data_IF_073735131088
#
_entry.id   IF_073735131088
#
_cell.length_a   1.000
_cell.length_b   1.000
_cell.length_c   1.000
_cell.angle_alpha   90.00
_cell.angle_beta   90.00
_cell.angle_gamma   90.00
#
_symmetry.space_group_name_H-M   'P 1'
#
loop_
_entity.id
_entity.type
_entity.pdbx_description
1 polymer ?
#
# COMPACT_ATOMS: atom_id res chain seq x y z
N UNK A 1 -2.19 -15.38 -10.92
CA UNK A 1 -1.44 -14.31 -9.74
C UNK A 1 -2.49 -13.66 -9.50
N UNK A 2 -3.77 -13.14 -9.97
CA UNK A 2 -4.84 -12.29 -9.24
C UNK A 2 -5.36 -12.57 -7.71
N UNK A 3 -5.20 -14.15 -7.50
CA UNK A 3 -5.35 -14.43 -6.42
C UNK A 3 -4.62 -13.83 -5.27
N UNK A 4 -3.15 -13.96 -5.27
CA UNK A 4 -2.20 -13.35 -4.34
C UNK A 4 -2.15 -12.11 -4.59
N UNK A 5 -2.18 -11.02 -5.14
CA UNK A 5 -2.03 -9.62 -5.07
C UNK A 5 -3.78 -9.03 -4.77
N UNK A 6 -4.79 -9.84 -4.80
CA UNK A 6 -5.84 -9.79 -3.67
C UNK A 6 -5.49 -9.77 -2.00
N UNK A 7 -5.17 -11.57 -1.99
CA UNK A 7 -4.83 -11.50 -0.03
C UNK A 7 -3.95 -10.49 0.05
N UNK A 8 -3.14 -10.60 -0.54
CA UNK A 8 -1.74 -8.97 -0.26
C UNK A 8 -2.72 -7.80 0.52
N UNK A 9 -3.44 -7.41 -0.42
CA UNK A 9 -4.37 -6.28 -0.22
C UNK A 9 -5.23 -6.54 1.26
N UNK A 10 -6.01 -7.57 1.07
CA UNK A 10 -6.76 -7.94 2.65
C UNK A 10 -5.83 -7.81 3.74
N UNK A 11 -5.14 -8.24 3.69
CA UNK A 11 -3.82 -8.53 4.66
C UNK A 11 -3.47 -6.99 5.58
N UNK A 12 -2.90 -6.23 4.35
CA UNK A 12 -2.82 -5.09 4.56
C UNK A 12 -3.89 -3.99 5.20
N UNK A 13 -4.94 -4.09 4.64
CA UNK A 13 -6.18 -3.30 5.42
C UNK A 13 -6.89 -3.84 6.43
N UNK A 14 -6.32 -5.26 7.07
CA UNK A 14 -6.55 -6.17 8.12
C UNK A 14 -5.08 -5.17 9.26
N UNK A 15 -4.02 -5.07 8.70
CA UNK A 15 -2.71 -4.72 9.74
C UNK A 15 -2.89 -3.30 9.51
N UNK A 16 -3.43 -2.32 8.86
CA UNK A 16 -3.79 -1.13 8.86
C UNK A 16 -4.41 -0.67 10.25
N UNK A 17 -6.02 -1.18 9.72
CA UNK A 17 -6.79 -1.49 10.75
C UNK A 17 -6.73 -1.89 12.40
N UNK A 18 -6.25 -2.41 12.52
CA UNK A 18 -5.56 -3.39 13.86
C UNK A 18 -4.67 -2.18 14.76
N UNK A 19 -3.72 -1.41 13.55
CA UNK A 19 -2.71 -0.98 13.86
C UNK A 19 -3.41 0.74 14.77
N UNK A 20 -4.09 1.02 13.85
CA UNK A 20 -5.46 2.11 14.61
C UNK A 20 -5.63 1.79 15.80
N UNK A 21 -6.61 1.06 16.00
CA UNK A 21 -6.72 0.43 17.01
C UNK A 21 -5.74 0.19 18.44
N UNK A 22 -4.55 -0.50 17.72
CA UNK A 22 -3.54 -0.67 18.94
C UNK A 22 -2.92 0.96 19.62
N UNK A 23 -3.29 1.39 18.04
CA UNK A 23 -2.11 2.65 18.32
C UNK A 23 -3.18 4.00 19.08
N UNK A 24 -4.53 3.68 19.25
CA UNK A 24 -5.39 4.75 20.19
C UNK A 24 -5.01 4.27 21.62
N UNK A 25 -5.07 2.96 21.81
CA UNK A 25 -4.80 2.25 22.92
C UNK A 25 -3.43 2.56 23.49
N UNK A 26 -2.84 2.59 22.65
CA UNK A 26 -1.53 2.62 22.90
C UNK A 26 -0.89 4.55 23.44
N UNK A 27 -1.28 5.16 22.54
CA UNK A 27 -1.63 6.37 22.62
C UNK A 27 -2.16 7.27 24.47
N UNK A 28 -3.40 6.44 24.46
CA UNK A 28 -4.42 6.03 25.56
C UNK A 28 -3.77 6.15 27.11
N UNK A 29 -3.02 5.21 26.87
CA UNK A 29 -2.50 4.58 28.30
C UNK A 29 -1.05 4.75 28.27
N UNK A 30 -0.55 5.73 27.46
CA UNK A 30 1.35 6.36 27.31
C UNK A 30 2.22 4.73 27.42
N UNK A 31 1.72 3.85 26.52
CA UNK A 31 2.50 2.51 26.79
C UNK A 31 3.31 2.82 25.47
N UNK A 32 4.89 2.96 25.58
CA UNK A 32 6.06 3.48 25.01
C UNK A 32 5.83 1.95 24.10
N UNK A 33 5.64 0.54 24.34
CA UNK A 33 5.75 -0.72 23.58
C UNK A 33 4.44 -0.88 22.66
N UNK A 34 3.42 -0.22 22.85
CA UNK A 34 2.30 -0.20 22.57
C UNK A 34 2.60 0.66 20.90
N UNK A 35 2.85 2.01 20.96
CA UNK A 35 3.27 2.88 19.95
C UNK A 35 4.50 2.58 19.37
N UNK A 36 5.74 1.29 19.83
CA UNK A 36 6.40 1.17 19.04
C UNK A 36 5.71 -0.40 17.85
N UNK A 37 5.55 -1.07 18.78
CA UNK A 37 4.51 -1.96 17.94
C UNK A 37 3.58 -1.40 16.62
N UNK A 38 2.84 -0.40 16.83
CA UNK A 38 2.28 -0.14 15.83
C UNK A 38 2.97 0.62 14.90
N UNK A 39 4.13 1.58 15.06
CA UNK A 39 5.18 1.68 14.00
C UNK A 39 5.78 0.76 13.20
N UNK A 40 5.68 -0.72 13.43
CA UNK A 40 6.51 -1.69 13.00
C UNK A 40 5.40 -2.05 11.80
N UNK A 41 3.71 -2.21 12.45
CA UNK A 41 2.95 -2.74 11.82
C UNK A 41 2.70 -1.65 10.72
N UNK A 42 2.81 -0.37 10.77
CA UNK A 42 2.88 0.32 9.74
C UNK A 42 3.66 0.44 8.48
N UNK A 43 5.10 -0.48 8.96
CA UNK A 43 6.22 -0.54 7.91
C UNK A 43 5.56 -2.05 7.49
N UNK A 44 5.05 -3.04 7.85
CA UNK A 44 4.41 -4.14 7.24
C UNK A 44 3.61 -4.26 5.70
N UNK A 45 2.47 -2.87 6.57
CA UNK A 45 1.69 -2.81 5.40
C UNK A 45 1.98 -1.86 4.45
N UNK A 46 3.06 -1.17 4.50
CA UNK A 46 3.71 -0.21 3.56
C UNK A 46 4.95 -1.61 2.42
N UNK A 47 4.96 -2.11 3.31
CA UNK A 47 5.48 -3.37 2.18
C UNK A 47 4.97 -4.53 1.71
N UNK A 48 3.95 -4.59 2.40
CA UNK A 48 2.41 -5.33 1.16
C UNK A 48 1.49 -4.40 0.11
N UNK A 49 1.80 -3.59 0.55
CA UNK A 49 1.52 -2.34 -0.39
C UNK A 49 2.27 -2.11 -1.29
N UNK A 50 3.87 -2.07 -1.11
CA UNK A 50 4.38 -1.76 -2.21
C UNK A 50 4.48 -2.96 -3.05
N UNK A 51 4.50 -4.42 -2.22
CA UNK A 51 4.36 -5.59 -3.21
C UNK A 51 3.04 -5.64 -4.03
N UNK A 52 1.97 -5.35 -3.82
CA UNK A 52 0.62 -5.41 -4.63
C UNK A 52 1.10 -4.11 -5.37
N UNK A 53 1.63 -2.62 -5.73
CA UNK A 53 1.79 -2.21 -6.60
C UNK A 53 2.40 -2.38 -7.38
N UNK A 54 3.57 -3.05 -7.01
CA UNK A 54 4.66 -3.96 -7.47
C UNK A 54 4.40 -4.90 -8.74
N UNK A 55 3.76 -6.12 -8.43
CA UNK A 55 3.07 -6.43 -9.18
C UNK A 55 1.84 -6.22 -10.32
N UNK A 56 0.72 -5.23 -9.65
CA UNK A 56 0.01 -4.01 -10.73
C UNK A 56 1.05 -3.54 -11.75
N UNK A 57 1.98 -3.02 -11.59
CA UNK A 57 2.69 -1.95 -12.13
C UNK A 57 3.69 -3.27 -13.46
N UNK A 58 4.22 -4.38 -12.98
CA UNK A 58 4.90 -5.26 -13.96
C UNK A 58 3.86 -5.95 -14.92
N UNK A 59 2.81 -6.23 -14.57
CA UNK A 59 1.53 -6.51 -15.01
C UNK A 59 1.22 -5.75 -16.26
N UNK A 60 1.33 -4.39 -15.57
CA UNK A 60 1.10 -3.42 -16.54
C UNK A 60 2.37 -3.10 -17.60
N UNK A 61 3.41 -3.64 -17.58
CA UNK A 61 4.53 -3.33 -18.27
C UNK A 61 4.70 -4.46 -19.32
N UNK A 62 4.50 -5.59 -18.67
CA UNK A 62 4.00 -6.44 -19.94
C UNK A 62 3.04 -6.45 -20.30
N UNK A 63 1.58 -6.22 -20.18
CA UNK A 63 1.05 -5.65 -20.94
C UNK A 63 1.12 -4.61 -22.10
N UNK A 64 1.87 -3.94 -22.06
CA UNK A 64 2.56 -2.70 -23.19
C UNK A 64 4.18 -3.50 -23.79
N UNK A 65 4.56 -4.53 -23.75
CA UNK A 65 5.79 -4.71 -24.73
C UNK A 65 5.33 -6.50 -24.87
N UNK A 66 5.88 -6.81 -25.97
CA UNK A 66 5.81 -6.30 -26.82
C UNK A 66 4.68 -6.84 -28.33
N UNK A 67 3.50 -6.23 -28.38
CA UNK A 67 2.60 -6.20 -28.76
C UNK A 67 2.69 -5.81 -30.67
N UNK A 68 3.85 -5.05 -30.67
CA UNK A 68 4.18 -4.78 -32.23
C UNK A 68 4.66 -5.66 -32.93
N UNK A 69 4.74 -6.89 -32.79
CA UNK A 69 5.16 -7.83 -33.57
C UNK A 69 4.07 -8.83 -33.81
N UNK A 70 3.32 -9.31 -34.47
CA UNK A 70 2.32 -10.54 -35.07
C UNK A 70 1.43 -11.35 -33.92
N UNK A 71 0.33 -11.11 -33.81
CA UNK A 71 -0.36 -12.69 -33.43
C UNK A 71 -1.89 -12.21 -33.08
N UNK A 72 -3.01 -13.20 -33.81
CA UNK A 72 -4.05 -12.71 -33.43
C UNK A 72 -4.60 -12.77 -31.99
N UNK A 73 -5.11 -12.27 -31.40
CA UNK A 73 -5.24 -11.61 -29.59
C UNK A 73 -6.78 -12.69 -29.58
N UNK A 74 -6.85 -13.87 -29.05
CA UNK A 74 -8.37 -14.04 -29.04
C UNK A 74 -8.45 -13.81 -27.63
N UNK A 75 -9.25 -12.93 -27.63
CA UNK A 75 -9.96 -12.32 -26.42
C UNK A 75 -10.96 -13.28 -26.19
N UNK A 76 -10.61 -13.50 -24.32
CA UNK A 76 -11.54 -14.37 -23.99
C UNK A 76 -13.07 -13.91 -23.58
N UNK A 77 -13.67 -12.60 -24.02
CA UNK A 77 -15.24 -12.50 -24.57
C UNK A 77 -14.93 -11.39 -25.51
N UNK A 78 -15.31 -12.19 -26.60
CA UNK A 78 -15.68 -11.25 -27.65
C UNK A 78 -14.68 -11.17 -28.93
N UNK A 79 -15.97 -12.08 -30.10
CA UNK A 79 -14.46 -12.22 -31.42
C UNK A 79 -14.44 -10.90 -32.06
N UNK A 80 -13.16 -10.96 -32.87
CA UNK A 80 -12.64 -10.18 -33.58
C UNK A 80 -13.66 -8.26 -33.69
N UNK A 81 -13.30 -7.60 -32.54
CA UNK A 81 -13.23 -6.24 -32.70
C UNK A 81 -12.38 -5.39 -33.34
N UNK A 82 -12.94 -4.75 -34.35
CA UNK A 82 -12.01 -4.08 -35.08
C UNK A 82 -11.29 -3.00 -34.32
N UNK A 83 -9.81 -2.44 -34.65
CA UNK A 83 -9.28 -1.41 -33.50
C UNK A 83 -9.58 0.03 -33.44
N UNK A 84 -10.59 0.38 -34.89
CA UNK A 84 -11.10 1.62 -34.14
C UNK A 84 -12.00 1.81 -32.89
N UNK A 85 -12.86 0.42 -32.35
CA UNK A 85 -13.78 0.57 -31.51
C UNK A 85 -12.65 0.34 -30.16
N UNK A 86 -11.76 -0.09 -29.87
CA UNK A 86 -10.79 -0.35 -28.88
C UNK A 86 -10.21 1.23 -28.80
N UNK A 87 -9.98 1.68 -29.57
CA UNK A 87 -9.58 3.14 -29.41
C UNK A 87 -10.49 4.00 -28.51
N UNK A 88 -11.79 3.51 -28.23
CA UNK A 88 -12.51 4.54 -27.28
C UNK A 88 -12.28 3.78 -25.94
N UNK A 89 -11.68 2.90 -25.88
CA UNK A 89 -11.77 1.97 -24.47
C UNK A 89 -10.35 2.33 -23.72
N UNK A 90 -9.96 3.74 -23.74
CA UNK A 90 -9.18 4.81 -23.03
C UNK A 90 -9.58 4.39 -21.04
N UNK A 91 -8.67 2.95 -20.64
CA UNK A 91 -8.97 2.47 -19.13
C UNK A 91 -7.97 3.44 -18.71
N UNK A 92 -8.31 4.94 -18.67
CA UNK A 92 -7.41 5.79 -17.27
C UNK A 92 -7.83 5.17 -16.04
N UNK A 93 -6.07 4.91 -15.67
CA UNK A 93 -6.63 4.05 -14.44
C UNK A 93 -5.16 5.05 -13.59
N UNK A 94 -5.00 6.04 -14.09
CA UNK A 94 -3.84 7.23 -13.62
C UNK A 94 -4.37 7.29 -11.77
N UNK A 95 -5.62 7.65 -11.75
CA UNK A 95 -6.22 8.12 -9.90
C UNK A 95 -5.81 6.88 -8.81
N UNK A 96 -5.97 5.40 -9.31
CA UNK A 96 -5.85 4.44 -8.03
C UNK A 96 -4.27 4.21 -8.04
N UNK A 97 -3.73 4.13 -9.29
CA UNK A 97 -2.13 4.10 -9.10
C UNK A 97 -1.34 4.92 -8.48
N UNK A 98 -1.42 6.42 -8.70
CA UNK A 98 -1.35 7.72 -8.13
C UNK A 98 -1.46 7.68 -6.64
N UNK A 99 -3.00 7.06 -6.31
CA UNK A 99 -3.43 6.58 -4.58
C UNK A 99 -2.59 5.48 -4.27
N UNK A 100 -2.01 4.97 -5.14
CA UNK A 100 -1.80 3.60 -4.33
C UNK A 100 -0.08 4.17 -3.31
N UNK A 101 0.69 4.27 -4.67
CA UNK A 101 1.62 5.19 -4.31
C UNK A 101 1.75 6.07 -3.27
N UNK A 102 0.82 6.90 -3.17
CA UNK A 102 0.44 7.89 -2.14
C UNK A 102 0.03 7.18 -0.60
N UNK A 103 -0.46 6.34 -1.14
CA UNK A 103 -0.60 5.27 0.59
C UNK A 103 0.59 4.91 0.77
N UNK A 104 1.39 4.14 0.15
CA UNK A 104 2.57 3.57 0.63
C UNK A 104 3.65 4.93 1.25
N UNK A 105 3.54 6.21 0.67
CA UNK A 105 3.83 7.03 1.22
C UNK A 105 3.37 7.83 2.59
N UNK A 106 2.16 7.78 2.59
CA UNK A 106 1.88 7.90 3.50
C UNK A 106 1.84 7.04 4.88
N UNK A 107 2.00 5.84 4.50
CA UNK A 107 2.29 4.50 5.62
C UNK A 107 3.75 4.48 5.82
N UNK A 108 4.63 4.80 5.19
CA UNK A 108 6.22 5.53 5.63
C UNK A 108 6.27 6.52 6.21
N UNK A 109 5.68 7.48 6.33
CA UNK A 109 5.43 9.00 6.99
C UNK A 109 4.78 8.75 8.25
N UNK A 110 3.76 7.88 8.43
CA UNK A 110 3.44 7.70 9.50
C UNK A 110 4.11 6.33 10.38
N UNK A 111 4.75 5.88 9.66
CA UNK A 111 5.81 4.95 10.67
C UNK A 111 6.84 5.88 10.89
N UNK A 112 7.42 6.41 10.51
CA UNK A 112 8.47 7.41 10.91
C UNK A 112 7.85 8.41 12.56
N UNK A 113 6.31 8.79 12.18
CA UNK A 113 6.39 10.18 13.25
C UNK A 113 5.72 8.53 14.53
N UNK A 114 5.71 7.42 14.26
CA UNK A 114 5.04 7.09 15.32
C UNK A 114 6.47 6.56 15.78
N UNK A 115 7.57 6.22 15.50
CA UNK A 115 8.99 5.97 16.23
C UNK A 115 9.51 7.44 16.72
N UNK A 116 9.19 8.40 16.15
CA UNK A 116 9.39 9.63 16.88
C UNK A 116 8.83 9.68 17.91
N UNK A 117 7.72 9.74 17.90
CA UNK A 117 6.81 9.47 19.16
C UNK A 117 7.20 8.54 20.11
N UNK A 118 7.31 7.44 19.86
CA UNK A 118 8.21 6.21 21.02
C UNK A 118 9.03 6.75 21.38
N UNK A 119 9.81 7.64 20.72
CA UNK A 119 11.61 8.24 21.52
C UNK A 119 11.20 9.55 22.29
N UNK A 120 10.14 10.72 21.81
CA UNK A 120 9.86 11.94 22.23
C UNK A 120 9.09 11.87 23.77
N UNK A 121 8.26 10.44 23.46
CA UNK A 121 7.30 10.05 24.78
C UNK A 121 8.54 9.08 25.90
N UNK A 122 9.84 8.74 25.34
CA UNK A 122 10.99 8.37 25.83
C UNK A 122 11.65 10.03 26.89
N UNK A 123 11.92 10.51 26.35
CA UNK A 123 11.95 12.25 26.58
C UNK A 123 11.59 12.98 27.37
N UNK A 124 10.28 13.04 27.59
CA UNK A 124 9.16 13.59 28.10
C UNK A 124 9.44 12.95 29.94
N UNK A 125 9.08 11.35 29.80
CA UNK A 125 9.57 11.04 31.41
C UNK A 125 10.91 11.28 31.85
N UNK A 126 12.15 11.54 31.71
CA UNK A 126 12.97 11.56 31.80
C UNK A 126 13.26 13.20 32.04
N UNK A 127 12.81 14.23 30.90
CA UNK A 127 12.80 15.66 31.43
C UNK A 127 11.61 15.14 33.12
N UNK A 128 10.31 15.22 33.20
CA UNK A 128 9.88 15.51 34.72
C UNK A 128 10.76 14.59 35.55
N UNK A 129 12.08 13.58 35.15
CA UNK A 129 12.53 12.98 36.44
C UNK A 129 13.42 13.80 36.86
N UNK A 130 13.74 14.46 36.13
CA UNK A 130 15.43 15.43 36.07
C UNK A 130 14.92 17.48 37.00
N UNK A 131 13.14 17.62 36.79
CA UNK A 131 12.91 18.85 37.02
C UNK A 131 12.41 18.42 38.24
#
# INVERSE_FOLDING_TARGET
>A
MQNLSISCSLVCLIILGSAVLVGFFGLCRHQISAVLVTGVMYLLAATFALFTLTIIHFKRAQDRGPRIIDGPEDGVVGGHVPKSILKARRFTTSWSLDFGWGGVTLCALASVAWILLSKIMRFSPIAAMIA
#
